data_IF_318564726880
#
_entry.id   IF_318564726880
#
_cell.length_a   1.000
_cell.length_b   1.000
_cell.length_c   1.000
_cell.angle_alpha   90.00
_cell.angle_beta   90.00
_cell.angle_gamma   90.00
#
_symmetry.space_group_name_H-M   'P 1'
#
loop_
_entity.id
_entity.type
_entity.pdbx_description
1 polymer ?
#
# COMPACT_ATOMS: atom_id res chain seq x y z
N UNK A 1 30.51 9.75 4.50
CA UNK A 1 29.28 8.71 5.40
C UNK A 1 29.54 7.90 4.73
N UNK A 2 29.60 6.32 5.77
CA UNK A 2 30.10 4.88 5.04
C UNK A 2 28.56 4.59 4.22
N UNK A 3 28.88 3.79 3.01
CA UNK A 3 28.04 3.21 2.32
C UNK A 3 27.08 1.81 2.81
N UNK A 4 28.24 1.70 3.78
CA UNK A 4 27.42 0.51 4.25
C UNK A 4 26.57 0.73 5.47
N UNK A 5 26.17 1.26 6.03
CA UNK A 5 25.19 1.29 7.69
C UNK A 5 23.59 2.43 6.43
N UNK A 6 23.92 2.96 5.44
CA UNK A 6 23.12 2.92 4.80
C UNK A 6 21.88 1.98 3.88
N UNK A 7 22.57 1.19 3.26
CA UNK A 7 22.39 -0.20 2.99
C UNK A 7 21.83 -1.21 3.83
N UNK A 8 22.24 -1.25 4.91
CA UNK A 8 21.93 -1.93 6.11
C UNK A 8 20.55 -1.78 6.50
N UNK A 9 20.28 -0.36 6.59
CA UNK A 9 19.13 0.13 6.65
C UNK A 9 18.21 -0.15 5.54
N UNK A 10 18.41 0.09 4.35
CA UNK A 10 17.62 -0.32 3.72
C UNK A 10 17.47 -1.77 3.46
N UNK A 11 18.42 -2.98 3.75
CA UNK A 11 18.06 -4.40 4.14
C UNK A 11 16.75 -4.11 4.67
N UNK A 12 16.92 -3.75 6.46
CA UNK A 12 16.12 -3.80 7.07
C UNK A 12 14.31 -3.52 7.34
N UNK A 13 14.47 -1.79 6.40
CA UNK A 13 13.59 -1.65 5.66
C UNK A 13 12.83 -2.66 4.22
N UNK A 14 13.34 -3.23 3.96
CA UNK A 14 13.26 -3.86 3.03
C UNK A 14 12.42 -5.67 3.66
N UNK A 15 12.81 -5.79 4.77
CA UNK A 15 12.66 -6.96 5.49
C UNK A 15 11.55 -6.71 5.96
N UNK A 16 11.13 -5.79 6.81
CA UNK A 16 10.08 -5.46 7.20
C UNK A 16 9.13 -5.01 6.39
N UNK A 17 8.68 -4.31 5.64
CA UNK A 17 8.30 -4.10 3.87
C UNK A 17 7.92 -5.61 3.66
N UNK A 18 8.84 -6.65 3.32
CA UNK A 18 8.22 -7.76 3.08
C UNK A 18 7.71 -8.68 4.11
N UNK A 19 7.85 -8.64 5.34
CA UNK A 19 6.72 -9.42 6.45
C UNK A 19 5.45 -8.36 6.81
N UNK A 20 5.59 -7.27 6.58
CA UNK A 20 4.04 -6.18 6.50
C UNK A 20 3.36 -6.58 5.31
N UNK A 21 3.90 -7.11 4.01
CA UNK A 21 3.09 -7.64 3.18
C UNK A 21 2.52 -9.07 2.98
N UNK A 22 3.59 -9.94 3.75
CA UNK A 22 2.79 -11.07 4.37
C UNK A 22 1.95 -11.33 5.18
N UNK A 23 1.98 -10.30 5.68
CA UNK A 23 0.72 -10.05 6.85
C UNK A 23 -0.25 -9.57 6.22
N UNK A 24 -0.35 -8.09 5.33
CA UNK A 24 -1.17 -7.92 4.62
C UNK A 24 -1.94 -9.24 3.78
N UNK A 25 -1.01 -10.32 3.30
CA UNK A 25 -1.67 -11.16 2.47
C UNK A 25 -2.66 -12.24 3.30
N UNK A 26 -2.43 -12.49 4.46
CA UNK A 26 -3.37 -13.31 5.20
C UNK A 26 -4.02 -12.30 6.06
N UNK A 27 -4.22 -11.12 5.80
CA UNK A 27 -5.20 -10.40 6.41
C UNK A 27 -6.53 -9.82 5.52
N UNK A 28 -5.91 -9.34 3.81
CA UNK A 28 -7.00 -8.70 3.16
C UNK A 28 -7.93 -9.91 2.97
N UNK A 29 -9.30 -9.09 3.09
CA UNK A 29 -10.62 -9.55 2.41
C UNK A 29 -9.71 -9.98 1.14
N UNK A 30 -10.73 -10.95 0.75
CA UNK A 30 -10.59 -11.43 -0.94
C UNK A 30 -11.90 -12.12 -1.48
N UNK A 31 -11.92 -12.23 -2.71
CA UNK A 31 -13.19 -12.58 -3.75
C UNK A 31 -12.69 -14.36 -3.38
N UNK A 32 -13.79 -15.09 -3.60
CA UNK A 32 -13.20 -16.45 -3.89
C UNK A 32 -14.74 -17.24 -4.34
N UNK A 33 -14.70 -17.98 -5.18
CA UNK A 33 -15.38 -18.73 -6.11
C UNK A 33 -16.91 -19.16 -4.88
N UNK A 34 -17.84 -18.77 -5.14
CA UNK A 34 -19.00 -19.21 -4.41
C UNK A 34 -20.16 -19.81 -5.16
N UNK A 35 -20.60 -21.20 -4.77
CA UNK A 35 -21.75 -21.86 -5.70
C UNK A 35 -22.97 -21.32 -5.16
N UNK A 36 -22.84 -20.33 -3.95
CA UNK A 36 -24.23 -19.66 -3.37
C UNK A 36 -24.33 -18.10 -3.48
N UNK A 37 -23.47 -17.52 -3.93
CA UNK A 37 -23.53 -16.24 -5.07
C UNK A 37 -24.46 -16.52 -6.59
N UNK A 38 -25.26 -15.56 -6.54
CA UNK A 38 -25.57 -15.03 -7.81
C UNK A 38 -24.72 -14.79 -8.95
N UNK A 39 -23.39 -14.03 -8.15
CA UNK A 39 -22.25 -13.43 -9.45
C UNK A 39 -21.04 -14.66 -9.66
N UNK A 40 -20.76 -16.13 -8.55
CA UNK A 40 -20.47 -17.05 -8.95
C UNK A 40 -19.39 -16.95 -7.97
N UNK A 41 -18.88 -15.36 -7.43
CA UNK A 41 -18.42 -15.33 -6.28
C UNK A 41 -18.78 -14.29 -4.43
N UNK A 42 -17.97 -14.34 -3.86
CA UNK A 42 -18.42 -14.19 -2.29
C UNK A 42 -16.85 -13.30 -2.13
N UNK A 43 -16.61 -12.17 -0.83
CA UNK A 43 -15.70 -11.48 -0.55
C UNK A 43 -15.99 -12.11 0.37
N UNK A 44 -14.51 -12.62 0.79
CA UNK A 44 -14.58 -13.32 2.37
C UNK A 44 -13.24 -12.20 2.97
N UNK A 45 -14.29 -11.76 4.63
CA UNK A 45 -13.05 -11.30 5.43
C UNK A 45 -12.39 -12.33 6.52
N UNK A 46 -11.07 -12.23 6.73
CA UNK A 46 -10.51 -13.07 7.60
C UNK A 46 -10.69 -12.91 8.67
N UNK A 47 -11.01 -11.62 9.10
CA UNK A 47 -11.39 -10.96 10.86
C UNK A 47 -12.20 -9.24 10.29
N UNK A 48 -12.95 -8.92 11.57
CA UNK A 48 -13.58 -7.76 11.41
C UNK A 48 -12.29 -6.71 11.47
N UNK A 49 -10.90 -6.97 12.19
CA UNK A 49 -10.09 -6.47 12.69
C UNK A 49 -8.54 -6.45 10.76
N UNK A 50 -9.13 -7.73 10.33
CA UNK A 50 -8.68 -6.98 8.86
C UNK A 50 -8.56 -5.63 7.92
N UNK A 51 -10.31 -5.22 8.81
CA UNK A 51 -10.50 -4.01 7.38
C UNK A 51 -10.20 -2.64 7.59
N UNK A 52 -9.05 -2.86 8.92
CA UNK A 52 -8.32 -1.57 9.48
C UNK A 52 -6.28 -2.24 9.08
N UNK A 53 -6.35 -3.51 9.46
CA UNK A 53 -4.70 -3.98 9.30
C UNK A 53 -4.73 -3.74 7.95
N UNK A 54 -5.32 -4.43 7.16
CA UNK A 54 -4.76 -4.64 5.88
C UNK A 54 -4.10 -3.33 5.19
N UNK A 55 -5.26 -2.07 4.95
CA UNK A 55 -4.84 -0.56 4.55
C UNK A 55 -3.35 -0.47 5.47
N UNK A 56 -3.63 -0.55 6.67
CA UNK A 56 -2.08 -0.15 7.37
C UNK A 56 -1.14 -0.69 6.84
N UNK A 57 -0.93 -2.37 6.59
CA UNK A 57 0.19 -2.81 6.36
C UNK A 57 0.71 -2.56 4.68
N UNK A 58 -0.69 -2.57 3.85
CA UNK A 58 -0.21 -2.19 2.88
C UNK A 58 0.68 -0.61 2.88
N UNK A 59 0.19 0.05 3.15
CA UNK A 59 0.97 1.37 3.01
C UNK A 59 2.24 1.51 3.56
N UNK A 60 2.41 0.68 5.09
CA UNK A 60 3.74 0.80 5.41
C UNK A 60 4.83 -0.11 4.50
N UNK A 61 4.22 -0.98 4.05
CA UNK A 61 4.91 -1.94 3.18
C UNK A 61 5.46 -1.51 2.01
N UNK A 62 4.61 -0.78 1.58
CA UNK A 62 4.67 0.22 -0.05
C UNK A 62 5.80 0.92 0.16
N UNK A 63 5.73 1.73 1.36
CA UNK A 63 6.58 2.90 1.80
C UNK A 63 7.81 2.55 2.31
N UNK A 64 7.78 1.27 2.98
CA UNK A 64 9.23 1.03 3.51
C UNK A 64 9.50 0.26 2.02
N UNK A 65 8.82 -0.46 1.51
CA UNK A 65 9.59 -0.77 0.23
C UNK A 65 9.87 -0.14 -0.80
N UNK A 66 9.91 0.73 -1.35
CA UNK A 66 10.65 2.20 -1.87
C UNK A 66 11.81 2.94 -1.29
N UNK A 67 11.44 3.02 0.00
CA UNK A 67 12.41 3.32 1.13
C UNK A 67 13.44 2.43 1.22
N UNK A 68 13.56 1.41 1.24
CA UNK A 68 14.77 0.27 1.41
C UNK A 68 14.86 0.30 0.01
N UNK A 69 14.65 0.21 -1.20
CA UNK A 69 14.72 0.03 -2.00
C UNK A 69 15.76 0.71 -2.75
N UNK A 70 15.46 1.99 -2.55
CA UNK A 70 16.73 3.53 -2.80
C UNK A 70 17.80 3.50 -2.10
N UNK A 71 17.36 3.00 -0.79
CA UNK A 71 18.79 2.95 0.38
C UNK A 71 19.75 1.79 0.12
N UNK A 72 19.42 0.89 -0.47
CA UNK A 72 20.02 -0.25 -1.45
C UNK A 72 20.91 0.18 -1.97
N UNK A 73 19.86 0.66 -3.05
CA UNK A 73 20.69 1.45 -4.38
C UNK A 73 21.83 2.22 -4.76
N UNK A 74 21.67 3.27 -3.01
CA UNK A 74 22.26 4.48 -2.65
C UNK A 74 22.09 5.45 -3.90
N UNK A 75 20.67 5.32 -3.92
CA UNK A 75 20.20 6.54 -4.86
C UNK A 75 19.56 7.28 -3.81
N UNK A 76 19.47 8.80 -4.52
CA UNK A 76 18.61 9.63 -3.58
C UNK A 76 17.51 9.51 -4.20
N UNK A 77 16.15 9.14 -3.16
CA UNK A 77 15.06 9.05 -3.36
C UNK A 77 14.12 10.03 -4.22
N UNK A 78 13.71 10.41 -5.14
CA UNK A 78 12.89 12.08 -6.10
C UNK A 78 11.78 11.74 -5.59
N UNK A 79 11.58 12.32 -5.46
CA UNK A 79 9.27 12.76 -5.42
C UNK A 79 8.89 11.73 -6.44
N UNK A 80 9.00 11.58 -7.96
CA UNK A 80 8.82 10.75 -8.68
C UNK A 80 9.17 9.11 -8.47
N UNK A 81 10.24 8.52 -7.36
CA UNK A 81 10.80 7.74 -7.32
C UNK A 81 9.67 7.34 -5.76
N UNK A 82 9.53 8.06 -5.32
CA UNK A 82 8.36 8.33 -4.37
C UNK A 82 6.69 8.12 -4.69
N UNK A 83 6.79 8.13 -5.90
CA UNK A 83 5.48 7.66 -6.70
C UNK A 83 5.01 6.23 -6.88
N UNK A 84 5.91 5.67 -6.47
CA UNK A 84 6.00 4.19 -6.43
C UNK A 84 5.26 3.34 -5.09
N UNK A 85 4.81 4.30 -3.89
CA UNK A 85 4.73 3.80 -2.89
C UNK A 85 2.85 3.67 -3.27
N UNK A 86 2.23 4.83 -3.72
CA UNK A 86 0.64 4.16 -3.61
C UNK A 86 0.19 3.45 -4.69
N UNK A 87 1.09 3.50 -5.84
CA UNK A 87 1.11 2.45 -7.40
C UNK A 87 1.46 0.68 -6.39
N UNK A 88 2.14 0.30 -5.56
CA UNK A 88 2.68 -0.73 -5.28
C UNK A 88 1.55 -0.95 -4.21
N UNK A 89 1.01 -0.13 -3.56
CA UNK A 89 -0.51 -0.31 -2.73
C UNK A 89 -1.47 -0.64 -3.24
N UNK A 90 -1.79 0.07 -4.45
CA UNK A 90 -3.18 -0.89 -4.90
C UNK A 90 -2.80 -1.87 -5.57
N UNK A 91 -1.11 -2.29 -6.62
CA UNK A 91 -1.59 -3.67 -7.00
C UNK A 91 -1.27 -4.33 -6.26
N UNK A 92 -1.02 -4.38 -4.90
CA UNK A 92 -0.73 -5.42 -3.54
C UNK A 92 -2.44 -5.45 -3.38
N UNK A 93 -2.87 -4.72 -2.95
CA UNK A 93 -4.56 -4.78 -2.59
C UNK A 93 -5.51 -5.42 -3.74
N UNK A 94 -5.19 -4.93 -5.00
CA UNK A 94 -5.93 -6.27 -6.18
C UNK A 94 -5.09 -7.36 -6.31
N UNK A 95 -3.98 -7.78 -6.18
CA UNK A 95 -3.16 -9.18 -5.84
C UNK A 95 -3.97 -9.86 -4.60
N UNK A 96 -4.01 -9.41 -3.58
CA UNK A 96 -4.59 -9.68 -2.17
C UNK A 96 -6.12 -9.98 -2.04
N UNK A 97 -6.74 -9.07 -2.91
CA UNK A 97 -8.19 -9.19 -2.88
C UNK A 97 -8.35 -10.16 -4.37
N UNK A 98 -7.75 -10.15 -5.20
CA UNK A 98 -8.15 -11.60 -5.76
C UNK A 98 -7.79 -13.11 -5.09
N UNK A 99 -7.62 -13.24 -3.92
CA UNK A 99 -7.33 -14.19 -3.12
C UNK A 99 -5.93 -15.07 -2.90
N UNK A 100 -4.92 -14.29 -3.69
CA UNK A 100 -3.50 -14.59 -3.82
C UNK A 100 -2.87 -14.92 -2.16
N UNK A 101 -3.20 -14.49 -1.45
CA UNK A 101 -2.70 -14.13 -0.18
C UNK A 101 -4.06 -15.36 1.04
N UNK A 102 -4.91 -15.63 0.14
CA UNK A 102 -5.51 -17.05 1.49
C UNK A 102 -5.84 -18.02 0.13
N UNK A 103 -6.15 -18.20 -0.68
CA UNK A 103 -5.88 -19.49 -1.73
C UNK A 103 -5.73 -19.32 -3.06
N UNK A 104 -4.06 -19.42 -3.25
CA UNK A 104 -3.32 -18.87 -4.24
C UNK A 104 -3.68 -19.84 -5.75
N UNK A 105 -4.18 -21.05 -5.32
CA UNK A 105 -4.61 -22.47 -6.19
C UNK A 105 -5.55 -21.48 -7.14
N UNK A 106 -6.88 -20.61 -6.50
CA UNK A 106 -7.91 -20.23 -7.26
C UNK A 106 -7.76 -18.95 -7.62
N UNK A 107 -6.68 -18.27 -7.08
CA UNK A 107 -6.75 -16.95 -7.60
C UNK A 107 -6.04 -17.15 -9.07
N UNK A 108 -5.85 -17.26 -9.83
CA UNK A 108 -5.67 -17.29 -11.01
C UNK A 108 -6.46 -17.34 -11.64
N UNK A 109 -7.95 -18.49 -11.54
CA UNK A 109 -8.96 -18.47 -11.68
C UNK A 109 -9.73 -17.06 -11.50
N UNK A 110 -10.03 -16.59 -10.77
CA UNK A 110 -10.65 -15.42 -9.84
C UNK A 110 -9.85 -14.02 -10.79
N UNK A 111 -8.65 -14.17 -11.27
CA UNK A 111 -8.34 -12.78 -12.01
C UNK A 111 -8.14 -13.22 -13.28
N UNK A 112 -8.59 -14.19 -13.79
CA UNK A 112 -9.21 -14.01 -15.34
C UNK A 112 -10.64 -13.58 -15.38
N UNK A 113 -11.57 -13.79 -14.16
CA UNK A 113 -12.97 -13.64 -14.61
C UNK A 113 -13.55 -11.81 -14.55
N UNK A 114 -13.83 -11.19 -15.40
CA UNK A 114 -14.71 -10.07 -15.27
C UNK A 114 -15.18 -9.86 -13.87
N UNK A 115 -16.62 -10.52 -13.52
CA UNK A 115 -17.38 -10.45 -12.41
C UNK A 115 -16.19 -10.10 -11.16
N UNK A 116 -15.45 -11.20 -10.76
CA UNK A 116 -14.07 -10.60 -9.85
C UNK A 116 -13.76 -9.06 -9.55
N UNK A 117 -13.44 -8.20 -10.96
CA UNK A 117 -12.86 -7.55 -10.93
C UNK A 117 -14.04 -6.14 -11.00
N UNK A 118 -15.33 -6.63 -11.08
CA UNK A 118 -16.48 -5.94 -10.59
C UNK A 118 -16.41 -5.64 -9.25
N UNK A 119 -16.58 -6.63 -8.25
CA UNK A 119 -16.78 -7.13 -6.90
C UNK A 119 -15.35 -6.39 -6.59
N UNK A 120 -14.23 -6.74 -7.11
CA UNK A 120 -13.13 -5.69 -6.36
C UNK A 120 -13.37 -4.62 -6.51
N UNK A 121 -13.82 -3.78 -6.99
CA UNK A 121 -13.93 -2.36 -7.35
C UNK A 121 -15.37 -2.33 -6.87
N UNK A 122 -16.17 -2.82 -6.33
CA UNK A 122 -17.08 -2.34 -5.54
C UNK A 122 -17.50 -3.19 -3.78
N UNK A 123 -17.16 -2.45 -2.62
CA UNK A 123 -17.26 -3.18 -1.72
C UNK A 123 -16.08 -2.70 -0.81
N UNK A 124 -15.64 -4.01 -0.35
CA UNK A 124 -14.48 -4.14 0.48
C UNK A 124 -13.11 -3.88 0.01
N UNK A 125 -12.86 -4.52 -1.16
CA UNK A 125 -11.57 -4.64 -2.34
C UNK A 125 -11.32 -2.88 -2.42
N UNK A 126 -12.16 -2.32 -2.88
CA UNK A 126 -12.06 -0.93 -3.06
C UNK A 126 -11.61 0.32 -1.80
N UNK A 127 -12.17 0.07 -0.49
CA UNK A 127 -11.93 0.44 0.63
C UNK A 127 -10.79 -0.02 1.11
N UNK A 128 -10.28 -0.81 0.99
CA UNK A 128 -8.99 -1.32 1.03
C UNK A 128 -7.57 -0.52 0.13
N UNK A 129 -7.84 -0.36 -0.84
CA UNK A 129 -7.16 -0.15 -1.92
C UNK A 129 -7.28 1.61 -1.64
N UNK A 130 -8.33 2.16 -1.15
CA UNK A 130 -8.38 3.74 -0.91
C UNK A 130 -7.42 3.77 0.43
N UNK A 131 -7.58 3.09 1.03
CA UNK A 131 -6.60 3.45 2.50
C UNK A 131 -4.79 3.07 2.34
N UNK A 132 -4.77 1.90 1.58
CA UNK A 132 -3.36 1.85 1.23
C UNK A 132 -2.72 2.82 0.27
N UNK A 133 -3.97 3.13 -0.79
CA UNK A 133 -3.53 4.98 -1.58
C UNK A 133 -3.21 5.86 -1.03
N UNK A 134 -4.49 6.24 0.66
CA UNK A 134 -3.93 7.66 0.82
C UNK A 134 -2.48 7.68 1.56
N UNK A 135 -2.29 6.36 2.53
CA UNK A 135 -1.17 5.74 3.35
C UNK A 135 0.01 5.81 2.35
N UNK A 136 0.15 5.66 1.09
CA UNK A 136 0.87 5.09 0.36
C UNK A 136 1.46 6.83 -0.61
N UNK A 137 0.29 7.38 -0.62
CA UNK A 137 0.88 8.87 -0.92
C UNK A 137 1.21 9.91 -0.07
N UNK A 138 1.40 9.57 1.11
CA UNK A 138 2.02 10.33 2.20
C UNK A 138 3.36 10.73 1.77
N UNK A 139 4.18 9.41 1.22
CA UNK A 139 5.84 9.21 1.09
C UNK A 139 6.01 10.40 -0.41
N UNK A 140 5.35 10.33 -1.11
CA UNK A 140 5.28 11.15 -2.61
C UNK A 140 5.59 12.75 -2.40
N UNK A 141 4.51 13.08 -1.28
CA UNK A 141 3.89 14.36 -0.60
C UNK A 141 5.02 15.20 0.04
N UNK A 142 5.21 13.96 0.90
CA UNK A 142 6.76 14.77 1.61
C UNK A 142 7.85 14.95 1.09
N UNK A 143 8.09 14.18 0.06
CA UNK A 143 9.26 14.33 -0.74
C UNK A 143 9.19 15.48 -1.88
N UNK A 144 8.01 15.35 -2.20
CA UNK A 144 7.81 16.84 -3.23
C UNK A 144 8.08 17.96 -2.42
N UNK A 145 7.04 17.82 -1.17
CA UNK A 145 7.27 19.29 -0.19
C UNK A 145 8.74 19.58 0.01
N UNK A 146 9.80 18.67 0.45
CA UNK A 146 10.94 18.66 0.80
C UNK A 146 12.14 19.14 -0.68
N UNK A 147 11.34 19.06 -1.39
CA UNK A 147 12.43 18.82 -2.98
C UNK A 147 12.24 19.93 -4.10
N UNK A 148 10.81 20.35 -3.73
CA UNK A 148 10.28 21.59 -4.08
C UNK A 148 9.75 21.49 -5.61
N UNK A 149 9.21 20.05 -5.93
CA UNK A 149 8.50 19.31 -6.85
C UNK A 149 7.01 19.65 -6.85
N UNK A 150 6.70 20.67 -7.29
CA UNK A 150 5.75 21.17 -7.18
C UNK A 150 4.32 20.44 -7.83
N UNK A 151 5.06 19.78 -9.64
CA UNK A 151 4.00 18.70 -10.26
C UNK A 151 3.72 17.58 -9.26
N UNK A 152 5.10 16.76 -8.75
CA UNK A 152 4.33 15.68 -8.15
C UNK A 152 3.53 15.76 -6.35
N UNK A 153 4.22 16.93 -5.94
CA UNK A 153 3.23 17.79 -4.44
C UNK A 153 1.52 17.47 -5.48
N UNK A 154 1.58 18.22 -6.77
CA UNK A 154 0.04 18.27 -7.38
C UNK A 154 -0.43 16.95 -7.19
N UNK A 155 0.09 15.88 -8.28
CA UNK A 155 -0.11 14.80 -8.62
C UNK A 155 -0.24 14.19 -7.16
N UNK A 156 0.37 14.06 -6.00
CA UNK A 156 0.18 13.31 -4.79
C UNK A 156 -0.82 13.70 -4.25
N UNK A 157 -1.50 14.90 -4.13
CA UNK A 157 -2.54 15.51 -3.20
C UNK A 157 -3.32 15.39 -4.01
N UNK A 158 -3.69 15.17 -5.42
CA UNK A 158 -5.20 14.80 -6.29
C UNK A 158 -5.30 13.37 -6.03
N UNK A 159 -4.36 12.28 -5.88
CA UNK A 159 -4.53 10.88 -5.71
C UNK A 159 -4.98 10.93 -4.02
N UNK A 160 -4.46 11.48 -2.87
CA UNK A 160 -5.09 11.29 -1.79
C UNK A 160 -6.14 12.14 -1.78
N UNK A 161 -6.80 13.26 -2.61
CA UNK A 161 -8.04 13.41 -2.67
C UNK A 161 -8.88 12.52 -3.25
N UNK A 162 -8.59 11.89 -4.39
CA UNK A 162 -9.21 10.96 -4.74
C UNK A 162 -9.44 9.76 -4.18
N UNK A 163 -8.73 9.34 -3.28
CA UNK A 163 -8.69 8.11 -2.65
C UNK A 163 -9.47 8.12 -1.39
N UNK A 164 -9.76 9.66 -0.59
CA UNK A 164 -10.13 10.43 -0.11
C UNK A 164 -11.85 10.15 -0.21
N UNK A 165 -12.25 10.30 -1.83
CA UNK A 165 -13.35 10.29 -1.82
C UNK A 165 -14.42 9.21 -2.83
N UNK A 166 -13.29 8.28 -2.95
CA UNK A 166 -13.50 7.03 -3.10
C UNK A 166 -13.37 6.10 -1.80
N UNK A 167 -13.25 6.77 -0.42
CA UNK A 167 -13.21 6.03 -0.04
C UNK A 167 -14.41 6.36 1.71
N UNK A 168 -14.84 7.46 1.05
CA UNK A 168 -15.44 8.26 1.81
C UNK A 168 -16.98 7.31 2.92
N UNK A 169 -16.84 5.87 2.14
CA UNK A 169 -17.97 5.07 2.82
C UNK A 169 -17.15 3.60 3.70
N UNK A 170 -16.14 4.37 4.02
CA UNK A 170 -14.66 3.82 5.04
C UNK A 170 -13.89 4.60 5.56
N UNK A 171 -13.99 5.76 6.79
CA UNK A 171 -13.26 6.85 6.86
C UNK A 171 -12.36 5.80 8.31
N UNK A 172 -12.37 4.45 8.86
CA UNK A 172 -11.36 4.13 9.38
C UNK A 172 -10.08 2.99 8.44
N UNK A 173 -10.68 2.64 7.33
CA UNK A 173 -9.75 2.01 6.29
C UNK A 173 -8.71 3.78 6.13
N UNK A 174 -9.36 4.76 5.55
CA UNK A 174 -8.74 5.69 5.18
C UNK A 174 -7.62 6.17 6.68
N UNK A 175 -8.28 6.06 7.85
CA UNK A 175 -7.27 6.97 9.09
C UNK A 175 -6.38 5.71 8.89
N UNK A 176 -6.91 4.42 9.33
CA UNK A 176 -5.71 3.54 9.07
C UNK A 176 -4.29 3.55 8.37
N UNK A 177 -4.61 3.24 7.20
CA UNK A 177 -3.65 3.78 6.12
C UNK A 177 -2.96 4.97 6.03
N UNK A 178 -3.77 5.92 6.96
CA UNK A 178 -2.90 6.63 6.60
C UNK A 178 -1.83 7.36 7.48
N UNK A 179 -2.36 7.14 8.81
CA UNK A 179 -1.64 7.22 9.78
C UNK A 179 -0.61 6.30 9.46
N UNK A 180 -0.54 4.99 9.21
CA UNK A 180 0.27 4.02 9.02
C UNK A 180 1.47 4.34 8.15
N UNK A 181 0.95 5.11 6.87
CA UNK A 181 1.86 5.60 5.84
C UNK A 181 2.62 6.95 6.16
N UNK A 182 2.53 8.10 7.05
CA UNK A 182 2.78 8.61 8.19
C UNK A 182 3.85 7.94 8.87
N UNK A 183 3.52 6.99 9.91
CA UNK A 183 4.17 6.28 10.62
C UNK A 183 5.53 6.03 10.02
N UNK A 184 5.26 5.31 8.78
CA UNK A 184 6.57 4.49 7.78
C UNK A 184 7.26 5.55 7.29
N UNK A 185 6.56 6.75 6.96
CA UNK A 185 8.00 7.79 6.56
C UNK A 185 8.15 8.62 7.91
N UNK A 186 7.50 8.49 8.79
CA UNK A 186 8.58 9.07 9.90
C UNK A 186 9.62 8.33 10.37
N UNK A 187 9.29 6.87 10.54
CA UNK A 187 10.69 5.89 10.64
C UNK A 187 11.72 6.08 9.72
N UNK A 188 11.24 6.31 8.50
CA UNK A 188 12.12 6.47 7.11
C UNK A 188 13.15 7.55 8.06
N UNK A 189 12.59 8.54 8.53
CA UNK A 189 13.24 10.21 8.89
C UNK A 189 14.18 9.92 9.63
N UNK A 190 13.34 8.76 10.81
CA UNK A 190 14.75 8.66 11.90
C UNK A 190 16.20 7.82 11.65
N UNK A 191 16.08 6.75 10.62
CA UNK A 191 16.43 6.25 9.96
C UNK A 191 17.55 6.42 9.06
N UNK A 192 16.81 6.74 7.93
CA UNK A 192 17.68 7.27 6.88
C UNK A 192 17.29 9.27 6.89
N UNK A 193 17.58 9.86 7.81
CA UNK A 193 17.26 11.55 7.79
C UNK A 193 18.05 11.98 6.83
N UNK A 194 19.15 11.50 5.71
CA UNK A 194 19.61 12.15 4.98
C UNK A 194 19.13 12.23 3.56
N UNK A 195 18.70 11.39 3.96
CA UNK A 195 17.45 11.16 2.19
C UNK A 195 15.85 11.14 2.52
N UNK A 196 15.33 11.61 3.82
CA UNK A 196 13.98 12.41 3.76
C UNK A 196 14.05 13.59 4.29
N UNK A 197 14.70 13.89 5.48
CA UNK A 197 14.12 14.95 6.12
C UNK A 197 14.54 16.55 5.59
N UNK A 198 13.84 17.45 5.65
CA UNK A 198 13.33 18.89 4.71
C UNK A 198 14.33 19.28 5.40
#
# INVERSE_FOLDING_TARGET
>A
MSMLPRRLVGLVALVVAAASLALAAGTTPAIVASSTSSTGFAAVTPSPVSLLASPALLAVGSVLFVGGAAAIADANLSARAAMLAPTLGVVAAGVFGLGFGLDPGSALATATDPAAYELLGTGVGARIAAGAVAGGAVAPVVRASTTEDTVVLLVGAALLLAAVAAGSDAPLALLAGGVAGALAVGALWAVDSAAWRP
#
